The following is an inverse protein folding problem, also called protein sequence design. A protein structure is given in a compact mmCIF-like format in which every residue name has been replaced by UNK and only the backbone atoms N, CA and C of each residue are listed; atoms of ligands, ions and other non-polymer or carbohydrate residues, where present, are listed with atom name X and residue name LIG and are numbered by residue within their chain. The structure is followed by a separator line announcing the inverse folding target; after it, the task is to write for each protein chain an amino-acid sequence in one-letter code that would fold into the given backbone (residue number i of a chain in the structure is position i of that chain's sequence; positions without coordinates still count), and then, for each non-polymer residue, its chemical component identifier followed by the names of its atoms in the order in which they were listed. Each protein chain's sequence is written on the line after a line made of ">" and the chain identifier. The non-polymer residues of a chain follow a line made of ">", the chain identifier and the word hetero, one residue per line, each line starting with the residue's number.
data_IF_207347665938
#
_entry.id   IF_207347665938
#
_cell.length_a   1.000
_cell.length_b   1.000
_cell.length_c   1.000
_cell.angle_alpha   90.00
_cell.angle_beta   90.00
_cell.angle_gamma   90.00
#
_symmetry.space_group_name_H-M   'P 1'
#
loop_
_entity.id
_entity.type
_entity.pdbx_description
1 polymer ?
#
# COMPACT_ATOMS: atom_id res chain seq x y z
N UNK A 1 9.64 -14.15 -62.62
CA UNK A 1 10.32 -12.82 -63.35
C UNK A 1 11.64 -13.65 -64.22
N UNK A 2 11.28 -12.63 -65.64
CA UNK A 2 11.50 -12.98 -66.93
C UNK A 2 13.08 -12.77 -66.83
N UNK A 3 14.15 -13.44 -68.01
CA UNK A 3 14.79 -12.41 -68.70
C UNK A 3 14.85 -11.08 -68.74
N UNK A 4 13.58 -11.07 -69.51
CA UNK A 4 13.04 -9.52 -69.93
C UNK A 4 12.98 -8.63 -68.67
N UNK A 5 12.28 -9.08 -67.89
CA UNK A 5 11.83 -8.44 -66.64
C UNK A 5 13.57 -7.81 -65.52
N UNK A 6 14.38 -8.50 -65.62
CA UNK A 6 15.64 -8.04 -65.07
C UNK A 6 16.48 -6.91 -66.42
N UNK A 7 16.44 -7.47 -67.28
CA UNK A 7 16.89 -6.41 -68.54
C UNK A 7 16.15 -4.99 -68.17
N UNK A 8 14.81 -4.57 -68.26
CA UNK A 8 14.55 -3.82 -67.97
C UNK A 8 14.89 -3.15 -66.62
N UNK A 9 15.22 -3.53 -65.64
CA UNK A 9 15.03 -3.20 -64.25
C UNK A 9 16.72 -2.52 -64.44
N UNK A 10 17.96 -3.44 -64.83
CA UNK A 10 19.10 -3.09 -65.08
C UNK A 10 19.09 -1.47 -66.30
N UNK A 11 17.94 -1.84 -66.97
CA UNK A 11 18.12 -0.42 -67.71
C UNK A 11 18.03 0.74 -66.93
N UNK A 12 17.08 0.61 -66.26
CA UNK A 12 16.03 1.77 -65.46
C UNK A 12 17.47 2.16 -64.18
N UNK A 13 17.51 1.08 -63.45
CA UNK A 13 19.48 1.38 -62.66
C UNK A 13 19.82 2.43 -63.39
N UNK A 14 20.62 2.17 -64.40
CA UNK A 14 21.55 2.67 -65.32
C UNK A 14 21.33 4.02 -65.81
N UNK A 15 20.19 4.51 -66.12
CA UNK A 15 19.59 5.68 -66.79
C UNK A 15 19.44 6.86 -65.19
N UNK A 16 18.73 5.81 -64.08
CA UNK A 16 19.03 7.02 -62.97
C UNK A 16 20.46 6.96 -62.61
N UNK A 17 21.34 6.32 -62.10
CA UNK A 17 22.91 6.61 -62.22
C UNK A 17 23.17 7.95 -63.26
N UNK A 18 22.77 7.48 -64.57
CA UNK A 18 23.38 8.66 -65.46
C UNK A 18 22.86 10.04 -65.14
N UNK A 19 21.71 9.93 -65.07
CA UNK A 19 20.79 11.66 -64.91
C UNK A 19 21.27 12.24 -63.62
N UNK A 20 21.46 11.48 -62.35
CA UNK A 20 21.98 11.52 -61.26
C UNK A 20 23.81 12.28 -61.79
N UNK A 21 24.49 11.45 -62.26
CA UNK A 21 25.95 11.88 -62.44
C UNK A 21 26.03 13.17 -63.27
N UNK A 22 25.21 13.23 -64.20
CA UNK A 22 24.98 14.16 -65.18
C UNK A 22 24.19 15.55 -64.43
N UNK A 23 23.08 15.66 -63.29
CA UNK A 23 23.22 16.45 -62.55
C UNK A 23 24.02 17.32 -61.76
N UNK A 24 24.94 16.45 -61.27
CA UNK A 24 26.00 17.11 -60.10
C UNK A 24 26.92 17.65 -61.09
N UNK A 25 27.34 17.25 -62.51
CA UNK A 25 28.24 17.98 -63.46
C UNK A 25 27.22 19.03 -63.57
N UNK A 26 26.23 19.54 -64.02
CA UNK A 26 25.99 20.55 -64.43
C UNK A 26 25.83 21.35 -63.72
N UNK A 27 25.74 20.94 -61.91
CA UNK A 27 25.59 21.97 -60.82
C UNK A 27 27.23 22.38 -60.96
N UNK A 28 28.12 21.97 -61.19
CA UNK A 28 29.59 21.88 -60.98
C UNK A 28 29.89 22.89 -62.44
N UNK A 29 29.13 22.44 -63.34
CA UNK A 29 29.57 23.87 -64.75
C UNK A 29 28.73 25.27 -64.81
N UNK A 30 27.38 24.94 -64.04
CA UNK A 30 26.40 26.43 -63.90
C UNK A 30 27.17 27.49 -63.44
N UNK A 31 29.05 27.60 -63.39
CA UNK A 31 29.27 28.69 -62.88
C UNK A 31 29.77 28.85 -61.33
N UNK A 32 30.73 29.91 -61.01
CA UNK A 32 31.19 30.11 -59.75
C UNK A 32 29.96 29.90 -58.33
N UNK A 33 30.29 28.75 -58.01
CA UNK A 33 28.94 28.73 -56.69
C UNK A 33 30.31 29.75 -55.82
N UNK A 34 29.54 31.05 -55.87
CA UNK A 34 29.68 31.79 -55.06
C UNK A 34 29.15 31.74 -53.73
N UNK A 35 30.32 31.17 -52.72
CA UNK A 35 30.01 30.93 -51.64
C UNK A 35 30.12 32.18 -50.61
N UNK A 36 29.62 32.61 -49.99
CA UNK A 36 29.85 33.70 -49.01
C UNK A 36 31.16 33.83 -48.62
N UNK A 37 32.10 34.52 -48.19
CA UNK A 37 33.19 33.70 -47.80
C UNK A 37 33.75 34.95 -46.92
N UNK A 38 33.49 34.50 -46.17
CA UNK A 38 33.30 35.16 -44.50
C UNK A 38 34.54 34.63 -44.13
N UNK A 39 35.13 35.79 -43.60
CA UNK A 39 37.17 35.79 -43.39
C UNK A 39 37.00 34.83 -42.40
N UNK A 40 37.69 33.98 -41.96
CA UNK A 40 37.98 32.86 -41.14
C UNK A 40 38.44 33.90 -39.85
N UNK A 41 38.61 35.04 -39.75
CA UNK A 41 38.94 35.49 -38.81
C UNK A 41 37.53 36.41 -38.03
N UNK A 42 36.33 36.39 -38.72
CA UNK A 42 35.63 36.92 -38.27
C UNK A 42 34.52 35.81 -37.20
N UNK A 43 34.37 34.55 -38.11
CA UNK A 43 34.07 33.29 -37.75
C UNK A 43 34.71 32.85 -36.03
N UNK A 44 35.82 33.00 -36.09
CA UNK A 44 36.99 32.88 -34.97
C UNK A 44 36.59 33.59 -33.83
N UNK A 45 35.99 34.89 -34.11
CA UNK A 45 35.80 35.71 -32.93
C UNK A 45 34.38 35.58 -32.65
N UNK A 46 33.80 35.26 -33.70
CA UNK A 46 32.24 34.98 -33.27
C UNK A 46 32.23 33.44 -32.33
N UNK A 47 32.90 32.63 -32.34
CA UNK A 47 32.39 31.08 -32.02
C UNK A 47 33.59 31.55 -30.12
N UNK A 48 34.48 32.16 -30.39
CA UNK A 48 34.94 32.50 -29.13
C UNK A 48 34.75 33.14 -28.28
N UNK A 49 33.34 34.19 -28.74
CA UNK A 49 32.02 34.97 -28.22
C UNK A 49 31.24 34.00 -27.46
N UNK A 50 30.72 33.25 -28.48
CA UNK A 50 29.70 32.20 -28.29
C UNK A 50 30.47 31.04 -26.78
N UNK A 51 31.45 30.42 -26.95
CA UNK A 51 32.00 29.96 -26.17
C UNK A 51 32.55 30.60 -24.31
N UNK A 52 32.74 31.92 -24.52
CA UNK A 52 33.12 32.67 -23.71
C UNK A 52 31.02 32.27 -23.02
N UNK A 53 30.08 33.68 -23.81
CA UNK A 53 29.11 33.07 -23.12
C UNK A 53 28.46 31.56 -22.96
N UNK A 54 28.56 30.59 -23.56
CA UNK A 54 28.58 29.02 -22.98
C UNK A 54 28.90 28.87 -21.72
N UNK A 55 30.29 29.45 -21.71
CA UNK A 55 30.95 29.12 -20.02
C UNK A 55 30.26 29.79 -19.04
N UNK A 56 29.82 31.22 -19.57
CA UNK A 56 28.85 31.67 -17.94
C UNK A 56 27.98 30.72 -17.75
N UNK A 57 27.05 30.54 -19.19
CA UNK A 57 25.71 29.77 -18.53
C UNK A 57 26.07 28.34 -18.14
N UNK A 58 26.85 27.78 -18.42
CA UNK A 58 27.43 26.26 -17.36
C UNK A 58 27.62 26.91 -16.21
N UNK A 59 28.61 27.83 -15.79
CA UNK A 59 28.95 28.80 -14.44
C UNK A 59 27.92 28.31 -13.50
N UNK A 60 26.77 29.90 -14.15
CA UNK A 60 25.58 29.83 -13.53
C UNK A 60 24.90 28.65 -13.08
N UNK A 61 24.42 27.90 -14.01
CA UNK A 61 23.62 26.10 -13.93
C UNK A 61 24.45 25.46 -12.87
N UNK A 62 25.80 25.27 -13.17
CA UNK A 62 26.07 24.77 -12.05
C UNK A 62 26.07 25.22 -10.51
N UNK A 63 25.90 26.56 -10.30
CA UNK A 63 25.93 27.10 -9.36
C UNK A 63 24.32 27.06 -8.64
N UNK A 64 23.34 27.24 -9.72
CA UNK A 64 21.77 26.63 -9.26
C UNK A 64 22.09 25.53 -8.71
N UNK A 65 22.54 24.54 -9.50
CA UNK A 65 21.89 22.92 -9.35
C UNK A 65 22.86 22.57 -7.75
N UNK A 66 23.82 23.03 -7.76
CA UNK A 66 24.83 22.73 -6.51
C UNK A 66 23.71 23.54 -5.25
N UNK A 67 23.32 24.70 -5.40
CA UNK A 67 22.26 25.35 -4.24
C UNK A 67 20.87 23.85 -4.41
N UNK A 68 20.05 23.97 -5.16
CA UNK A 68 18.98 23.17 -5.31
C UNK A 68 19.21 21.76 -4.49
N UNK A 69 20.59 21.03 -4.91
CA UNK A 69 21.54 20.15 -4.00
C UNK A 69 21.71 19.99 -2.60
N UNK A 70 21.54 20.85 -2.20
CA UNK A 70 22.00 21.58 -0.64
C UNK A 70 20.96 21.34 0.14
N UNK A 71 19.59 22.11 -0.76
CA UNK A 71 18.59 22.16 -0.05
C UNK A 71 17.41 21.07 -0.34
N UNK A 72 17.65 20.11 -1.56
CA UNK A 72 17.25 19.15 -1.47
C UNK A 72 17.67 18.38 -0.29
N UNK A 73 19.24 17.82 0.18
CA UNK A 73 19.85 17.47 1.05
C UNK A 73 19.45 17.64 2.52
N UNK A 74 18.94 19.05 2.62
CA UNK A 74 18.43 19.24 3.99
C UNK A 74 17.20 18.66 4.11
N UNK A 75 16.02 19.00 2.99
CA UNK A 75 14.78 18.23 3.33
C UNK A 75 14.77 16.87 3.36
N UNK A 76 15.62 16.01 2.78
CA UNK A 76 16.23 14.53 3.00
C UNK A 76 16.37 14.12 4.57
N UNK A 77 17.59 14.57 5.03
CA UNK A 77 17.52 15.06 6.35
C UNK A 77 16.20 14.85 7.42
N UNK A 78 16.20 15.96 6.90
CA UNK A 78 14.08 16.29 7.33
C UNK A 78 13.41 15.36 7.59
N UNK A 79 13.22 14.63 6.28
CA UNK A 79 12.26 13.83 5.99
C UNK A 79 12.95 12.37 6.82
N UNK A 80 14.02 11.86 6.60
CA UNK A 80 14.82 10.55 7.21
C UNK A 80 14.89 10.92 9.22
N UNK A 81 14.71 12.36 9.73
CA UNK A 81 14.26 12.14 10.93
C UNK A 81 12.77 11.63 11.66
N UNK A 82 11.93 12.62 10.88
CA UNK A 82 10.74 12.04 10.80
C UNK A 82 10.34 10.71 10.69
N UNK A 83 10.80 10.15 9.46
CA UNK A 83 10.86 9.17 9.76
C UNK A 83 10.99 8.25 10.86
N UNK A 84 12.25 8.16 11.45
CA UNK A 84 12.23 7.55 12.41
C UNK A 84 11.98 7.82 13.90
N UNK A 85 11.43 8.97 14.05
CA UNK A 85 10.58 9.53 14.97
C UNK A 85 8.94 9.00 14.62
N UNK A 86 8.17 8.56 13.07
CA UNK A 86 6.81 7.68 13.43
C UNK A 86 7.29 6.26 13.64
N UNK A 87 8.54 5.58 13.21
CA UNK A 87 9.04 4.15 13.12
C UNK A 87 8.97 3.77 14.92
N UNK A 88 9.20 4.99 15.57
CA UNK A 88 9.41 5.17 16.87
C UNK A 88 8.11 4.63 17.82
N UNK A 89 7.11 5.23 17.43
CA UNK A 89 5.90 5.79 17.64
C UNK A 89 4.92 4.48 17.43
N UNK A 90 5.08 4.03 16.02
CA UNK A 90 4.73 2.95 15.50
C UNK A 90 4.74 1.16 16.50
N UNK A 91 6.50 1.68 16.66
CA UNK A 91 7.16 0.65 17.61
C UNK A 91 5.98 0.89 19.22
N UNK A 92 5.93 1.82 19.38
CA UNK A 92 5.37 1.99 20.94
C UNK A 92 3.79 1.40 20.28
N UNK A 93 3.07 1.82 19.93
CA UNK A 93 1.57 1.53 19.46
C UNK A 93 1.82 -0.41 19.45
N UNK A 94 2.07 -0.68 18.55
CA UNK A 94 2.28 -2.09 18.83
C UNK A 94 2.26 -2.77 19.95
N UNK A 95 3.43 -2.35 20.82
CA UNK A 95 3.25 -2.90 22.17
C UNK A 95 2.33 -2.78 23.04
N UNK A 96 1.56 -1.43 22.72
CA UNK A 96 0.34 -0.85 23.77
C UNK A 96 -1.21 -1.56 22.92
N UNK A 97 -0.81 -2.39 21.76
CA UNK A 97 -1.95 -3.02 21.50
C UNK A 97 -1.67 -4.39 21.49
N UNK A 98 -0.57 -4.88 21.63
CA UNK A 98 -0.08 -6.23 22.32
C UNK A 98 -0.47 -6.39 23.71
N UNK A 99 -0.38 -5.65 24.44
CA UNK A 99 -0.91 -5.32 25.94
C UNK A 99 -2.00 -5.44 26.46
N UNK A 100 -3.12 -4.20 25.40
CA UNK A 100 -4.32 -4.21 26.02
C UNK A 100 -5.02 -5.56 25.12
N UNK A 101 -4.74 -6.32 24.36
CA UNK A 101 -5.00 -7.43 23.82
C UNK A 101 -4.91 -8.70 25.19
N UNK A 102 -3.88 -9.06 25.63
CA UNK A 102 -3.50 -9.58 26.46
C UNK A 102 -4.54 -9.50 27.81
N UNK A 103 -4.90 -8.02 28.16
CA UNK A 103 -5.21 -7.83 29.02
C UNK A 103 -6.99 -8.13 28.73
N UNK A 104 -7.72 -8.17 27.38
CA UNK A 104 -8.65 -8.31 26.93
C UNK A 104 -8.89 -9.81 27.02
N UNK A 105 -7.73 -10.72 26.70
CA UNK A 105 -8.02 -11.80 26.88
C UNK A 105 -8.17 -12.59 28.05
N UNK A 106 -7.49 -11.97 28.91
CA UNK A 106 -7.67 -12.03 30.57
C UNK A 106 -9.14 -12.28 30.86
N UNK A 107 -9.68 -10.59 30.92
CA UNK A 107 -10.83 -10.04 31.19
C UNK A 107 -12.14 -11.02 30.56
N UNK A 108 -11.92 -11.75 29.19
CA UNK A 108 -12.73 -12.40 28.64
C UNK A 108 -12.90 -13.80 29.48
N UNK A 109 -11.42 -14.44 29.81
CA UNK A 109 -11.63 -16.10 30.65
C UNK A 109 -12.19 -15.29 32.03
N UNK A 110 -12.18 -14.55 32.46
CA UNK A 110 -12.64 -13.91 33.81
C UNK A 110 -14.02 -14.15 33.75
N UNK A 111 -14.55 -13.67 32.78
CA UNK A 111 -16.19 -13.45 32.79
C UNK A 111 -16.73 -14.95 32.17
N UNK A 112 -15.90 -15.63 31.67
CA UNK A 112 -16.77 -17.06 31.28
C UNK A 112 -16.58 -17.73 32.93
N UNK A 113 -15.56 -17.76 33.56
CA UNK A 113 -15.27 -18.43 34.94
C UNK A 113 -16.49 -17.51 36.09
N UNK A 114 -17.06 -16.67 35.47
CA UNK A 114 -17.79 -16.10 36.84
C UNK A 114 -19.11 -16.31 36.21
N UNK A 115 -19.82 -16.38 34.50
CA UNK A 115 -20.54 -17.18 34.12
C UNK A 115 -20.91 -18.21 34.76
N UNK A 116 -19.98 -19.41 34.49
CA UNK A 116 -19.66 -21.01 35.08
C UNK A 116 -20.52 -20.49 37.06
N UNK A 117 -19.35 -20.55 37.16
CA UNK A 117 -19.94 -20.11 38.66
C UNK A 117 -21.89 -19.61 38.89
N UNK A 118 -21.91 -18.59 38.20
CA UNK A 118 -23.39 -18.03 38.21
C UNK A 118 -24.16 -19.27 37.75
N UNK A 119 -23.95 -20.14 36.72
CA UNK A 119 -25.14 -20.65 36.28
C UNK A 119 -24.71 -22.10 37.97
N UNK A 120 -23.63 -22.94 37.80
CA UNK A 120 -23.51 -23.80 39.08
C UNK A 120 -24.43 -22.76 40.08
N UNK A 121 -24.59 -21.55 40.99
CA UNK A 121 -25.32 -21.24 42.10
C UNK A 121 -26.54 -21.27 41.53
N UNK A 122 -26.83 -20.86 40.72
CA UNK A 122 -28.89 -21.02 40.06
C UNK A 122 -29.18 -22.18 40.23
N UNK A 123 -28.33 -23.35 39.82
CA UNK A 123 -28.25 -24.92 39.81
C UNK A 123 -28.62 -25.03 41.13
N UNK A 124 -27.86 -24.73 41.73
CA UNK A 124 -27.94 -25.07 43.09
C UNK A 124 -28.94 -24.33 44.08
N UNK A 125 -29.14 -23.29 43.78
CA UNK A 125 -30.46 -22.50 44.68
C UNK A 125 -31.65 -23.03 44.02
N UNK A 126 -32.05 -23.42 42.82
CA UNK A 126 -32.92 -24.23 42.08
C UNK A 126 -33.21 -25.19 42.27
N UNK A 127 -32.22 -26.04 42.94
CA UNK A 127 -32.41 -27.24 43.86
C UNK A 127 -32.49 -27.26 45.00
N UNK A 128 -31.99 -26.29 45.74
CA UNK A 128 -32.48 -26.21 47.13
C UNK A 128 -33.75 -25.80 47.34
N UNK A 129 -34.31 -24.58 46.46
CA UNK A 129 -35.42 -24.00 47.18
C UNK A 129 -36.49 -25.28 46.72
N UNK A 130 -36.38 -25.78 45.69
CA UNK A 130 -37.08 -26.91 45.16
C UNK A 130 -37.42 -27.75 46.48
N UNK A 131 -36.32 -28.53 46.93
CA UNK A 131 -36.10 -29.13 48.16
C UNK A 131 -37.03 -28.55 49.55
N UNK A 132 -36.56 -27.29 49.86
CA UNK A 132 -37.57 -27.10 50.94
C UNK A 132 -39.29 -26.78 50.72
N UNK A 133 -39.15 -26.42 49.62
CA UNK A 133 -40.73 -26.17 49.19
C UNK A 133 -41.37 -27.38 49.12
N UNK A 134 -41.03 -28.70 48.73
CA UNK A 134 -41.19 -30.26 48.87
C UNK A 134 -41.19 -30.22 50.82
N UNK A 135 -40.24 -30.00 51.24
CA UNK A 135 -40.20 -30.74 52.77
C UNK A 135 -41.49 -29.65 53.47
N UNK A 136 -41.66 -28.34 53.09
CA UNK A 136 -42.63 -27.56 53.62
C UNK A 136 -44.51 -28.04 53.14
N UNK A 137 -44.45 -28.38 51.56
CA UNK A 137 -45.60 -29.04 51.60
C UNK A 137 -45.84 -30.54 52.31
N UNK A 138 -44.66 -31.03 52.66
CA UNK A 138 -45.08 -32.76 53.14
C UNK A 138 -45.39 -31.98 54.70
N UNK A 139 -44.90 -31.16 55.37
CA UNK A 139 -45.31 -30.69 56.29
C UNK A 139 -47.01 -30.41 56.56
N UNK A 140 -47.42 -29.70 55.90
CA UNK A 140 -48.73 -29.25 55.20
C UNK A 140 -49.47 -29.84 55.36
N UNK A 141 -49.70 -31.14 54.74
CA UNK A 141 -50.21 -32.26 54.80
C UNK A 141 -49.86 -33.11 55.87
N UNK A 142 -49.09 -33.16 56.26
CA UNK A 142 -48.90 -34.02 58.05
C UNK A 142 -49.60 -32.99 58.79
N UNK A 143 -50.23 -32.00 58.75
CA UNK A 143 -50.53 -30.86 59.74
C UNK A 143 -51.89 -30.78 59.52
N UNK A 144 -52.46 -30.82 57.81
CA UNK A 144 -53.78 -30.92 57.72
C UNK A 144 -54.74 -32.16 56.83
N UNK A 145 -54.32 -33.37 57.85
CA UNK A 145 -54.78 -34.62 56.94
C UNK A 145 -56.23 -34.60 55.98
N UNK A 146 -57.14 -33.85 56.52
CA UNK A 146 -58.14 -33.61 55.53
C UNK A 146 -58.35 -32.63 54.10
N UNK A 147 -57.06 -32.29 54.57
CA UNK A 147 -56.83 -31.04 53.23
C UNK A 147 -56.06 -31.41 52.07
N UNK A 148 -56.66 -31.61 50.79
CA UNK A 148 -55.69 -31.86 49.65
C UNK A 148 -54.84 -31.36 48.66
N UNK A 149 -54.17 -30.90 48.49
CA UNK A 149 -53.09 -29.81 48.14
C UNK A 149 -52.75 -29.88 46.40
N UNK A 150 -53.28 -29.40 45.69
CA UNK A 150 -53.44 -29.77 44.34
C UNK A 150 -51.53 -29.58 44.20
N UNK A 151 -51.20 -30.83 43.26
CA UNK A 151 -50.00 -30.80 43.42
C UNK A 151 -49.54 -30.79 41.68
N UNK A 152 -50.67 -30.45 41.13
CA UNK A 152 -50.49 -30.19 39.79
C UNK A 152 -49.94 -28.85 39.45
N UNK A 153 -50.03 -27.84 40.11
CA UNK A 153 -49.44 -25.91 40.12
C UNK A 153 -48.07 -26.00 40.25
N UNK A 154 -47.16 -27.36 41.12
CA UNK A 154 -46.12 -27.56 41.65
C UNK A 154 -45.76 -29.28 41.14
N UNK A 155 -45.22 -28.92 39.97
CA UNK A 155 -44.13 -30.22 39.22
C UNK A 155 -42.56 -30.34 40.06
N UNK A 156 -42.08 -30.71 41.36
CA UNK A 156 -41.14 -30.97 41.64
C UNK A 156 -40.38 -31.53 40.26
N UNK A 157 -38.48 -30.60 40.00
CA UNK A 157 -38.05 -30.92 39.45
C UNK A 157 -37.39 -32.54 39.91
N UNK A 158 -37.50 -33.52 38.80
CA UNK A 158 -37.55 -34.92 39.04
C UNK A 158 -36.45 -35.22 39.71
N UNK A 159 -36.49 -35.82 41.25
CA UNK A 159 -35.04 -36.39 41.31
C UNK A 159 -34.68 -37.75 40.27
N UNK A 160 -34.08 -36.84 39.42
CA UNK A 160 -33.20 -37.93 38.69
C UNK A 160 -31.91 -38.80 39.23
N UNK A 161 -31.95 -39.73 39.63
CA UNK A 161 -31.64 -40.80 40.26
C UNK A 161 -30.34 -40.84 40.11
N UNK A 162 -29.16 -39.65 40.82
CA UNK A 162 -27.34 -40.27 40.57
C UNK A 162 -27.18 -41.93 40.96
N UNK A 163 -27.27 -42.01 40.34
CA UNK A 163 -26.62 -43.92 40.50
C UNK A 163 -25.23 -43.66 40.24
#
# INVERSE_FOLDING_TARGET
>A
MTVEDRSQELLHCYKRIAADFFKGAALLASGPISFEFVPFTERIQELEGEVARLNEVVATQRKERENDKKTSRKRIKKLEKSNGELEGCVSSLDKEVATLQASLEQKEKDLASLNERLQTAVTIARRAIGTGFEEALKQVEKNYPDMVLDRSVYKPLGRSAVK
#
